data_IF_756350638339
#
_entry.id   IF_756350638339
#
_cell.length_a   1.000
_cell.length_b   1.000
_cell.length_c   1.000
_cell.angle_alpha   90.00
_cell.angle_beta   90.00
_cell.angle_gamma   90.00
#
_symmetry.space_group_name_H-M   'P 1'
#
loop_
_entity.id
_entity.type
_entity.pdbx_description
1 polymer ?
#
# COMPACT_ATOMS: atom_id res chain seq x y z
N UNK A 1 -11.90 -29.00 -5.16
CA UNK A 1 -12.25 -27.73 -4.62
C UNK A 1 -11.13 -26.74 -4.12
N UNK A 2 -10.38 -26.35 -4.01
CA UNK A 2 -9.49 -25.34 -3.47
C UNK A 2 -10.12 -25.00 -2.29
N UNK A 3 -9.78 -25.11 -1.42
CA UNK A 3 -10.54 -25.07 0.26
C UNK A 3 -9.63 -23.86 0.45
N UNK A 4 -9.87 -22.55 0.79
CA UNK A 4 -9.17 -21.34 1.10
C UNK A 4 -9.56 -21.29 2.71
N UNK A 5 -9.01 -20.48 3.02
CA UNK A 5 -8.82 -20.35 5.03
C UNK A 5 -10.35 -19.30 4.90
N UNK A 6 -10.75 -19.48 6.41
CA UNK A 6 -12.11 -19.10 6.39
C UNK A 6 -13.39 -19.39 5.50
N UNK A 7 -13.53 -20.08 4.37
CA UNK A 7 -14.18 -20.49 3.35
C UNK A 7 -14.62 -19.38 2.16
N UNK A 8 -13.34 -18.43 2.07
CA UNK A 8 -13.36 -17.39 0.85
C UNK A 8 -13.77 -17.98 -0.25
N UNK A 9 -14.60 -17.33 -1.00
CA UNK A 9 -14.25 -16.89 -2.60
C UNK A 9 -13.36 -17.25 -3.63
N UNK A 10 -12.80 -17.41 -4.40
CA UNK A 10 -11.99 -16.99 -5.16
C UNK A 10 -11.46 -15.90 -5.72
N UNK A 11 -12.48 -15.00 -5.69
CA UNK A 11 -12.64 -13.50 -6.00
C UNK A 11 -12.77 -12.56 -4.58
N UNK A 12 -12.91 -12.96 -3.47
CA UNK A 12 -12.93 -12.57 -2.10
C UNK A 12 -12.16 -11.64 -1.14
N UNK A 13 -11.75 -10.66 -1.11
CA UNK A 13 -10.67 -10.07 -0.10
C UNK A 13 -11.23 -10.77 0.93
N UNK A 14 -9.87 -10.52 1.78
CA UNK A 14 -9.87 -10.58 3.56
C UNK A 14 -10.68 -9.70 4.10
N UNK A 15 -10.96 -9.99 5.29
CA UNK A 15 -11.72 -8.53 6.17
C UNK A 15 -11.07 -7.41 6.35
N UNK A 16 -11.36 -6.53 5.78
CA UNK A 16 -11.02 -5.30 4.82
C UNK A 16 -11.26 -4.36 6.65
N UNK A 17 -10.27 -3.31 7.43
CA UNK A 17 -10.43 -2.65 7.85
C UNK A 17 -9.16 -1.60 7.83
N UNK A 18 -9.78 -0.29 8.03
CA UNK A 18 -9.09 1.10 7.97
C UNK A 18 -9.37 1.46 9.42
N UNK A 19 -8.18 2.08 10.10
CA UNK A 19 -8.20 2.95 11.78
C UNK A 19 -7.97 4.06 11.14
N UNK A 20 -8.57 5.49 10.86
CA UNK A 20 -7.59 6.50 10.84
C UNK A 20 -6.85 7.06 12.20
N UNK A 21 -6.28 7.91 12.38
CA UNK A 21 -5.63 9.19 13.49
C UNK A 21 -5.01 8.18 14.36
N UNK A 22 -4.94 7.02 14.32
CA UNK A 22 -3.87 6.06 15.35
C UNK A 22 -2.79 6.44 15.67
N UNK A 23 -2.20 7.32 15.46
CA UNK A 23 -1.33 7.99 15.45
C UNK A 23 -1.16 9.68 15.31
N UNK A 24 -1.11 10.19 17.12
CA UNK A 24 -1.37 11.44 17.20
C UNK A 24 -0.43 12.38 17.03
N UNK A 25 0.76 12.06 16.41
CA UNK A 25 1.97 12.76 15.79
C UNK A 25 2.16 12.94 14.48
N UNK A 26 1.62 11.95 13.80
CA UNK A 26 1.48 12.26 12.22
C UNK A 26 0.59 13.26 11.63
N UNK A 27 1.16 13.97 10.85
CA UNK A 27 0.02 14.92 10.29
C UNK A 27 -1.00 13.91 9.21
N UNK A 28 -1.02 12.82 8.78
CA UNK A 28 -1.83 11.43 8.45
C UNK A 28 -1.37 10.14 9.25
N UNK A 29 -2.45 9.39 9.76
CA UNK A 29 -1.90 7.90 9.79
C UNK A 29 -3.38 7.19 9.78
N UNK A 30 -2.68 6.06 9.17
CA UNK A 30 -3.77 5.03 9.12
C UNK A 30 -3.30 3.59 9.53
N UNK A 31 -4.42 2.66 10.03
CA UNK A 31 -3.66 1.13 10.73
C UNK A 31 -5.04 0.55 9.61
N UNK A 32 -4.51 -0.01 8.34
CA UNK A 32 -5.09 -1.23 7.68
C UNK A 32 -4.58 -1.93 8.49
N UNK A 33 -6.12 -3.41 8.46
CA UNK A 33 -5.76 -4.67 8.47
C UNK A 33 -6.63 -5.50 7.40
N UNK A 34 -6.20 -6.70 7.01
CA UNK A 34 -6.74 -7.66 5.53
C UNK A 34 -6.24 -8.83 6.30
N UNK A 35 -7.70 -9.66 7.15
CA UNK A 35 -7.53 -10.43 7.44
C UNK A 35 -6.48 -10.42 8.92
N UNK A 36 -5.43 -11.43 9.06
CA UNK A 36 -4.36 -11.15 9.89
C UNK A 36 -3.30 -10.07 9.86
N UNK A 37 -3.61 -9.60 8.70
CA UNK A 37 -1.87 -8.99 8.14
C UNK A 37 -2.44 -7.65 8.66
N UNK A 38 -1.90 -6.41 9.44
CA UNK A 38 -2.00 -5.27 10.25
C UNK A 38 -0.86 -4.61 9.79
N UNK A 39 -1.12 -3.31 9.24
CA UNK A 39 0.25 -2.06 8.69
C UNK A 39 -0.12 -1.06 9.55
N UNK A 40 0.42 -0.34 10.25
CA UNK A 40 0.56 0.66 10.43
C UNK A 40 1.28 1.29 9.36
N UNK A 41 0.59 2.89 8.91
CA UNK A 41 0.90 3.98 7.89
C UNK A 41 1.03 5.40 8.73
N UNK A 42 1.89 5.86 9.03
CA UNK A 42 1.92 7.34 8.73
C UNK A 42 2.53 8.10 7.83
N UNK A 43 2.18 9.22 7.57
CA UNK A 43 2.50 10.31 6.67
C UNK A 43 3.11 11.12 7.32
N UNK A 44 4.55 12.14 7.36
CA UNK A 44 5.25 13.03 7.77
C UNK A 44 5.76 13.77 6.68
N UNK A 45 5.16 15.34 7.04
CA UNK A 45 5.28 16.13 6.13
C UNK A 45 6.61 16.66 6.72
N UNK A 46 7.45 17.14 5.84
CA UNK A 46 8.94 18.16 5.87
C UNK A 46 9.11 19.03 5.26
N UNK A 47 9.60 20.33 5.80
CA UNK A 47 9.74 21.36 4.98
C UNK A 47 10.74 21.40 3.61
N UNK A 48 10.89 21.65 2.68
CA UNK A 48 12.11 21.15 1.80
C UNK A 48 12.00 19.68 1.12
N UNK A 49 13.15 19.63 -0.11
CA UNK A 49 13.16 18.51 -0.70
C UNK A 49 14.45 17.72 -1.04
N UNK A 50 14.72 16.42 -1.12
CA UNK A 50 15.89 16.65 -1.70
C UNK A 50 16.45 17.25 -2.21
N UNK A 51 18.23 17.29 -2.36
CA UNK A 51 19.42 17.83 -2.69
C UNK A 51 19.03 18.53 -4.87
N UNK A 52 18.67 17.32 -5.23
CA UNK A 52 18.80 16.94 -6.37
C UNK A 52 17.09 17.74 -7.22
N UNK A 53 16.26 18.41 -6.47
CA UNK A 53 15.09 18.70 -6.39
C UNK A 53 15.04 19.93 -5.75
N UNK A 54 16.02 20.71 -5.57
CA UNK A 54 15.57 22.15 -4.62
C UNK A 54 15.94 22.82 -5.65
N UNK A 55 14.93 24.06 -5.82
CA UNK A 55 14.73 25.21 -6.81
C UNK A 55 13.94 24.65 -7.69
N UNK A 56 12.95 23.50 -7.82
CA UNK A 56 12.64 23.38 -8.93
C UNK A 56 10.89 23.88 -8.40
N UNK A 57 10.60 23.91 -7.62
CA UNK A 57 9.00 24.24 -7.14
C UNK A 57 8.25 22.96 -6.61
N UNK A 58 8.99 21.77 -7.04
CA UNK A 58 8.38 20.69 -7.42
C UNK A 58 8.32 20.02 -5.95
N UNK A 59 7.19 19.05 -5.37
CA UNK A 59 7.85 18.41 -3.89
C UNK A 59 7.97 16.92 -4.10
N UNK A 60 8.06 16.42 -3.30
CA UNK A 60 8.39 14.83 -2.84
C UNK A 60 7.62 14.14 -2.29
N UNK A 61 7.53 12.74 -2.57
CA UNK A 61 7.05 11.54 -2.25
C UNK A 61 7.86 10.42 -1.46
N UNK A 62 7.96 10.09 -0.64
CA UNK A 62 9.01 8.72 -0.42
C UNK A 62 8.35 7.96 0.82
N UNK A 63 8.94 6.82 0.96
CA UNK A 63 8.40 5.69 1.67
C UNK A 63 10.03 5.09 2.57
N UNK A 64 9.50 4.61 3.86
CA UNK A 64 10.35 3.24 4.49
C UNK A 64 8.90 2.47 4.83
N UNK A 65 9.60 1.23 4.75
CA UNK A 65 8.96 -0.08 5.13
C UNK A 65 9.66 -0.80 6.41
N UNK A 66 8.93 -0.80 7.17
CA UNK A 66 9.92 -2.32 8.34
C UNK A 66 8.95 -2.91 8.91
N UNK A 67 9.12 -4.11 9.11
CA UNK A 67 8.36 -5.17 9.78
C UNK A 67 9.18 -5.40 11.25
N UNK A 68 8.26 -5.48 12.21
CA UNK A 68 8.10 -5.68 13.33
C UNK A 68 9.14 -7.04 13.48
N UNK A 69 10.29 -7.48 14.57
CA UNK A 69 10.96 -8.22 14.36
C UNK A 69 9.82 -10.06 14.97
N UNK A 70 8.67 -9.83 15.50
CA UNK A 70 7.83 -10.54 15.56
C UNK A 70 6.27 -10.84 15.01
N UNK A 71 6.32 -9.86 13.95
CA UNK A 71 4.75 -9.81 12.94
C UNK A 71 5.12 -11.24 12.30
N UNK A 72 5.83 -11.52 12.03
CA UNK A 72 6.01 -13.35 11.37
C UNK A 72 6.04 -14.09 12.19
N UNK A 73 5.52 -15.60 11.98
CA UNK A 73 5.37 -16.85 12.79
C UNK A 73 6.91 -17.15 13.83
N UNK A 74 7.64 -16.83 12.95
CA UNK A 74 9.35 -16.93 13.21
C UNK A 74 10.25 -15.66 13.64
N UNK A 75 10.42 -15.10 14.84
CA UNK A 75 11.25 -14.14 15.12
C UNK A 75 12.40 -13.62 14.24
N UNK A 76 12.22 -12.59 13.07
CA UNK A 76 13.20 -12.16 12.85
C UNK A 76 14.01 -11.34 13.57
N UNK A 77 15.59 -11.24 12.82
CA UNK A 77 16.36 -10.27 13.58
C UNK A 77 15.99 -8.63 13.15
N UNK A 78 16.09 -7.82 13.80
CA UNK A 78 15.82 -6.04 13.35
C UNK A 78 16.47 -5.79 12.42
N UNK A 79 16.85 -5.33 11.40
CA UNK A 79 17.09 -4.84 10.75
C UNK A 79 18.47 -4.04 11.04
N UNK A 80 18.01 -2.63 12.44
CA UNK A 80 19.11 -2.11 12.66
C UNK A 80 19.98 -2.63 13.41
N UNK A 81 20.01 -3.51 13.87
CA UNK A 81 20.94 -4.72 14.23
C UNK A 81 22.08 -4.82 13.14
N UNK A 82 21.41 -5.32 12.42
CA UNK A 82 22.07 -5.83 10.78
C UNK A 82 22.86 -4.77 10.17
N UNK A 83 22.69 -3.43 10.47
CA UNK A 83 23.62 -2.57 9.90
C UNK A 83 23.13 -2.13 8.76
N UNK A 84 22.30 -2.42 8.46
CA UNK A 84 21.52 -2.51 6.92
C UNK A 84 20.35 -3.03 7.03
N UNK A 85 19.64 -2.15 5.74
CA UNK A 85 18.27 -2.79 4.95
C UNK A 85 18.25 -4.06 4.48
N UNK A 86 17.13 -5.08 4.52
CA UNK A 86 17.19 -5.89 3.22
C UNK A 86 16.83 -5.44 2.06
N UNK A 87 17.24 -6.65 1.29
CA UNK A 87 16.51 -5.88 -0.06
C UNK A 87 15.15 -6.08 -0.20
N UNK A 88 14.78 -6.75 0.29
CA UNK A 88 13.39 -7.40 0.26
C UNK A 88 12.44 -5.76 0.62
N UNK A 89 13.12 -5.14 2.24
CA UNK A 89 12.85 -3.50 2.18
C UNK A 89 13.27 -2.62 1.43
N UNK A 90 14.18 -2.59 0.63
CA UNK A 90 14.14 -1.74 -0.71
C UNK A 90 13.62 -1.79 -1.62
N UNK A 91 12.74 -2.94 -1.65
CA UNK A 91 12.30 -3.02 -2.82
C UNK A 91 10.82 -2.52 -3.00
N UNK A 92 10.37 -2.68 -1.16
CA UNK A 92 8.79 -2.59 -1.03
C UNK A 92 8.79 -0.82 -0.76
N UNK A 93 10.04 -0.59 -0.40
CA UNK A 93 10.35 1.02 -0.34
C UNK A 93 9.91 1.55 -1.47
N UNK A 94 10.50 1.13 -2.61
CA UNK A 94 10.66 1.91 -3.54
C UNK A 94 9.42 1.70 -4.46
N UNK A 95 8.64 0.54 -4.15
CA UNK A 95 7.24 0.16 -4.74
C UNK A 95 6.30 1.10 -3.96
N UNK A 96 6.05 1.25 -2.59
CA UNK A 96 5.39 1.81 -2.10
C UNK A 96 5.63 3.78 -2.57
N UNK A 97 6.60 4.26 -2.48
CA UNK A 97 7.17 5.43 -2.90
C UNK A 97 6.73 5.79 -4.38
N UNK A 98 6.81 4.80 -4.94
CA UNK A 98 6.43 5.13 -6.77
C UNK A 98 4.89 4.87 -6.58
N UNK A 99 4.30 3.93 -5.78
CA UNK A 99 3.10 3.82 -6.38
C UNK A 99 2.65 5.32 -5.59
N UNK A 100 3.04 5.73 -4.81
CA UNK A 100 1.90 6.77 -4.10
C UNK A 100 2.43 8.35 -4.94
N UNK A 101 3.87 8.45 -5.38
CA UNK A 101 3.96 9.22 -6.57
C UNK A 101 3.05 9.94 -7.80
N UNK A 102 2.41 8.16 -8.29
CA UNK A 102 1.92 8.19 -9.31
C UNK A 102 0.20 8.67 -9.02
N UNK A 103 -0.02 9.01 -7.56
CA UNK A 103 -1.71 9.65 -7.65
C UNK A 103 -1.22 11.17 -7.15
N UNK A 104 -0.29 11.68 -7.35
CA UNK A 104 0.36 13.14 -7.00
C UNK A 104 0.58 14.14 -7.94
N UNK A 105 0.01 15.42 -8.49
CA UNK A 105 0.83 16.61 -9.09
C UNK A 105 1.32 16.79 -8.03
N UNK A 106 3.00 16.69 -8.18
CA UNK A 106 4.25 17.12 -6.77
C UNK A 106 4.33 18.71 -7.17
N UNK A 107 4.09 19.16 -8.25
CA UNK A 107 4.01 20.88 -8.33
C UNK A 107 3.11 21.92 -7.31
N UNK A 108 1.59 20.92 -7.45
CA UNK A 108 1.00 21.66 -6.73
C UNK A 108 1.45 21.22 -4.62
N UNK A 109 2.38 20.42 -4.54
CA UNK A 109 2.63 19.97 -3.65
C UNK A 109 3.81 21.29 -3.10
N UNK A 110 4.21 21.86 -3.69
CA UNK A 110 5.32 23.07 -3.73
C UNK A 110 6.78 22.14 -2.85
N UNK A 111 7.73 22.52 -2.49
CA UNK A 111 8.80 22.24 -1.80
C UNK A 111 8.61 21.69 -0.63
N UNK A 112 8.06 20.75 -0.45
CA UNK A 112 7.31 19.55 0.63
C UNK A 112 8.00 18.31 0.27
N UNK A 113 8.47 17.89 1.70
CA UNK A 113 8.41 16.54 1.29
C UNK A 113 7.67 15.63 2.23
N UNK A 114 7.04 14.77 1.60
CA UNK A 114 6.25 14.01 2.50
C UNK A 114 6.94 12.18 2.18
N UNK A 115 6.87 12.09 3.94
CA UNK A 115 7.66 10.65 3.75
C UNK A 115 6.49 10.01 4.49
N UNK A 116 6.46 8.10 3.94
CA UNK A 116 5.18 7.78 4.44
C UNK A 116 6.05 6.56 4.53
N UNK A 117 5.35 6.32 6.24
CA UNK A 117 6.36 5.03 6.70
C UNK A 117 5.49 3.84 7.16
N UNK A 118 5.34 2.72 6.63
CA UNK A 118 4.82 1.82 6.70
C UNK A 118 5.23 0.55 7.80
N UNK A 119 5.36 0.51 9.14
CA UNK A 119 5.22 -0.44 9.98
C UNK A 119 4.31 -1.92 9.83
N UNK A 120 4.94 -2.55 9.59
CA UNK A 120 4.28 -4.16 9.53
C UNK A 120 4.14 -4.83 11.23
N UNK A 121 2.89 -4.45 11.94
CA UNK A 121 2.52 -5.31 13.07
C UNK A 121 2.39 -6.35 12.62
N UNK A 122 1.85 -7.01 12.38
CA UNK A 122 1.38 -8.56 12.31
C UNK A 122 1.25 -8.86 10.57
N UNK A 123 2.12 -10.04 10.26
CA UNK A 123 2.15 -10.77 8.84
C UNK A 123 1.73 -11.41 8.45
N UNK A 124 0.24 -11.64 7.52
CA UNK A 124 -0.36 -12.79 7.27
C UNK A 124 -0.01 -12.86 5.69
N UNK A 125 0.72 -12.66 4.96
CA UNK A 125 -0.01 -12.18 3.36
C UNK A 125 0.00 -10.91 2.93
N UNK A 126 0.34 -10.58 1.62
CA UNK A 126 -0.01 -9.40 0.97
C UNK A 126 0.48 -7.89 1.84
N UNK A 127 1.50 -8.14 2.85
CA UNK A 127 1.63 -7.03 3.86
C UNK A 127 2.37 -5.72 2.48
N UNK A 128 2.95 -5.85 1.45
CA UNK A 128 3.41 -4.62 0.75
C UNK A 128 1.91 -3.86 -0.28
N UNK A 129 1.01 -4.75 -0.06
CA UNK A 129 0.22 -4.02 -1.19
C UNK A 129 -1.01 -3.47 -0.29
N UNK A 130 -1.07 -3.99 1.26
CA UNK A 130 -1.36 -3.63 2.61
C UNK A 130 -1.05 -1.85 2.66
N UNK A 131 0.61 -1.98 2.73
CA UNK A 131 1.18 -0.85 2.66
C UNK A 131 0.98 0.19 1.33
N UNK A 132 0.82 -0.24 0.67
CA UNK A 132 0.28 0.59 -0.42
C UNK A 132 -0.70 1.44 -0.26
N UNK A 133 -2.11 0.57 0.19
CA UNK A 133 -3.39 0.47 -0.08
C UNK A 133 -3.31 2.01 1.20
N UNK A 134 -2.94 0.97 2.46
CA UNK A 134 -2.97 1.66 3.70
C UNK A 134 -2.12 4.05 3.87
N UNK A 135 -1.05 3.48 3.05
CA UNK A 135 -0.26 4.21 2.50
C UNK A 135 -1.04 5.67 2.20
N UNK A 136 -1.41 5.26 1.46
CA UNK A 136 -2.79 6.13 0.93
C UNK A 136 -3.50 7.08 1.50
N UNK A 137 -4.03 6.23 1.99
CA UNK A 137 -5.17 6.79 3.46
C UNK A 137 -4.47 8.06 3.97
N UNK A 138 -3.16 7.60 4.85
CA UNK A 138 -2.12 8.61 5.74
C UNK A 138 -1.94 9.77 4.89
N UNK A 139 -1.15 9.23 3.29
CA UNK A 139 -0.90 10.68 3.01
C UNK A 139 -2.10 11.53 2.28
N UNK A 140 -3.39 10.90 1.93
CA UNK A 140 -4.87 11.94 1.86
C UNK A 140 -5.21 12.43 3.02
N UNK A 141 -4.41 11.87 4.39
CA UNK A 141 -4.68 12.97 5.77
C UNK A 141 -4.18 13.90 6.24
N UNK A 142 -2.75 13.61 5.51
CA UNK A 142 -1.40 14.43 5.02
C UNK A 142 -1.90 15.63 4.32
N UNK A 143 -2.21 15.51 3.33
CA UNK A 143 -2.77 16.49 2.30
C UNK A 143 -3.46 17.12 2.80
N UNK A 144 -4.63 16.49 3.50
CA UNK A 144 -6.09 17.87 4.38
C UNK A 144 -4.96 18.27 5.40
N UNK A 145 -3.89 18.18 5.93
CA UNK A 145 -3.53 18.98 7.41
C UNK A 145 -3.03 20.05 6.66
N UNK A 146 -2.01 19.71 5.29
CA UNK A 146 -1.01 21.11 4.49
C UNK A 146 -2.72 22.04 4.28
N UNK A 147 -3.97 21.11 3.57
CA UNK A 147 -4.58 22.12 2.95
C UNK A 147 -5.13 23.27 4.33
N UNK A 148 -5.88 22.74 5.40
CA UNK A 148 -5.96 22.89 6.09
C UNK A 148 -5.39 24.20 7.16
N UNK A 149 -3.79 24.11 7.12
CA UNK A 149 -2.54 24.52 6.93
C UNK A 149 -2.06 26.00 6.39
N UNK A 150 -3.36 25.84 5.43
CA UNK A 150 -2.78 26.86 4.50
C UNK A 150 -1.58 26.75 3.97
N UNK A 151 -0.69 25.62 3.60
CA UNK A 151 0.45 25.39 3.44
C UNK A 151 0.47 25.21 1.59
N UNK A 152 -0.65 24.66 1.25
CA UNK A 152 -0.56 24.49 -0.11
C UNK A 152 -1.70 25.11 -0.42
N UNK A 153 -1.82 25.56 -1.69
CA UNK A 153 -3.28 26.73 -2.69
C UNK A 153 -4.26 25.34 -3.25
N UNK A 154 -4.10 24.24 -3.37
CA UNK A 154 -4.77 23.38 -4.03
C UNK A 154 -4.16 21.65 -3.70
N UNK A 155 -5.35 21.04 -3.84
CA UNK A 155 -5.19 19.49 -3.02
C UNK A 155 -4.01 19.05 -3.75
N UNK A 156 -2.73 18.61 -4.24
CA UNK A 156 -1.85 17.93 -4.72
C UNK A 156 -2.43 16.16 -5.32
N UNK A 157 -3.34 16.06 -4.78
CA UNK A 157 -4.21 14.42 -4.95
C UNK A 157 -4.92 14.89 -6.38
N UNK A 158 -4.35 13.35 -7.03
CA UNK A 158 -5.61 13.59 -8.43
C UNK A 158 -6.11 12.27 -8.36
N UNK A 159 -6.11 10.91 -7.54
CA UNK A 159 -6.55 9.96 -7.45
C UNK A 159 -6.32 9.33 -6.63
N UNK A 160 -7.13 8.25 -6.32
CA UNK A 160 -6.66 7.19 -5.45
C UNK A 160 -5.77 6.31 -6.11
N UNK A 161 -4.67 5.49 -5.09
CA UNK A 161 -3.84 4.65 -5.68
C UNK A 161 -4.15 3.34 -4.26
N UNK A 162 -4.47 2.26 -5.07
CA UNK A 162 -4.36 0.67 -4.35
C UNK A 162 -3.59 -0.60 -4.73
N UNK A 163 -3.46 -1.67 -4.15
CA UNK A 163 -2.77 -2.42 -4.70
C UNK A 163 -3.15 -3.82 -4.24
N UNK A 164 -3.43 -5.06 -4.83
CA UNK A 164 -3.92 -6.12 -4.01
C UNK A 164 -2.82 -7.11 -4.78
N UNK A 165 -2.52 -8.53 -4.07
CA UNK A 165 -2.09 -9.68 -4.33
C UNK A 165 -3.12 -10.83 -4.97
N UNK A 166 -2.46 -11.17 -5.94
CA UNK A 166 -3.02 -12.33 -7.02
C UNK A 166 -2.24 -13.32 -6.88
N UNK A 167 -2.64 -14.68 -6.45
CA UNK A 167 -1.89 -15.65 -7.05
C UNK A 167 -2.74 -17.40 -8.11
N UNK A 168 -1.89 -17.41 -8.69
CA UNK A 168 -2.04 -18.92 -9.62
C UNK A 168 -2.14 -20.03 -9.09
N UNK A 169 -2.99 -20.60 -8.90
CA UNK A 169 -3.17 -21.83 -8.44
C UNK A 169 -3.91 -23.09 -8.64
N UNK A 170 -3.88 -23.84 -9.73
CA UNK A 170 -4.21 -24.95 -10.36
C UNK A 170 -5.46 -24.65 -11.69
N UNK A 171 -4.56 -23.71 -11.74
CA UNK A 171 -5.60 -22.45 -13.24
C UNK A 171 -6.71 -21.74 -12.69
N UNK A 172 -6.61 -21.44 -11.19
CA UNK A 172 -7.54 -20.67 -10.79
C UNK A 172 -6.95 -19.19 -10.21
N UNK A 173 -7.32 -18.02 -10.46
CA UNK A 173 -6.73 -16.99 -10.12
C UNK A 173 -7.61 -16.72 -8.59
N UNK A 174 -6.51 -16.45 -7.26
CA UNK A 174 -6.75 -16.35 -6.10
C UNK A 174 -6.88 -14.81 -5.83
N UNK A 175 -7.80 -13.98 -5.30
CA UNK A 175 -7.75 -12.72 -4.99
C UNK A 175 -7.17 -12.60 -3.51
N UNK A 176 -6.40 -11.58 -3.16
CA UNK A 176 -5.55 -11.56 -1.73
C UNK A 176 -5.30 -12.68 -0.90
N UNK A 177 -4.29 -13.15 -0.86
CA UNK A 177 -3.30 -14.15 -0.37
C UNK A 177 -3.09 -14.00 0.87
N UNK A 178 -3.29 -15.10 1.86
CA UNK A 178 -2.95 -15.20 3.23
C UNK A 178 -1.12 -15.80 3.14
N UNK A 179 -0.94 -15.64 4.21
CA UNK A 179 0.87 -16.43 3.95
C UNK A 179 0.93 -17.67 3.53
N UNK A 180 -0.33 -18.95 3.59
CA UNK A 180 -0.65 -19.89 3.54
C UNK A 180 -0.67 -20.27 1.96
N UNK A 181 -1.66 -19.66 1.68
CA UNK A 181 -1.81 -19.27 0.08
C UNK A 181 -0.77 -18.89 -0.95
N UNK A 182 0.03 -17.87 -0.28
CA UNK A 182 1.15 -17.04 -1.25
C UNK A 182 2.35 -18.39 -0.73
N UNK A 183 2.26 -18.89 -0.13
CA UNK A 183 3.60 -19.87 -0.04
C UNK A 183 3.28 -20.82 -0.81
N UNK A 184 2.29 -21.01 -1.26
CA UNK A 184 1.71 -22.64 -1.84
C UNK A 184 1.18 -22.20 -3.26
N UNK A 185 1.12 -20.94 -3.76
CA UNK A 185 0.94 -20.11 -5.29
C UNK A 185 1.74 -21.12 -5.78
N UNK A 186 1.66 -21.55 -7.34
CA UNK A 186 2.49 -21.53 -8.56
C UNK A 186 2.95 -19.92 -8.88
N UNK A 187 2.51 -19.16 -8.98
CA UNK A 187 2.74 -17.62 -9.34
C UNK A 187 1.85 -16.93 -8.15
N UNK A 188 2.53 -15.90 -7.74
CA UNK A 188 2.01 -14.68 -7.38
C UNK A 188 2.60 -13.69 -7.79
N UNK A 189 1.39 -12.43 -7.80
CA UNK A 189 1.35 -11.12 -8.20
C UNK A 189 0.97 -10.26 -7.25
N UNK A 190 1.70 -9.04 -7.21
CA UNK A 190 1.16 -7.97 -6.80
C UNK A 190 0.93 -6.66 -7.91
N UNK A 191 -0.37 -6.12 -7.83
CA UNK A 191 -0.88 -5.29 -8.81
C UNK A 191 -1.59 -4.00 -7.90
N UNK A 192 -0.93 -2.62 -8.40
CA UNK A 192 -1.18 -1.42 -8.12
C UNK A 192 -2.03 -0.99 -8.98
N UNK A 193 -3.18 -0.02 -8.69
CA UNK A 193 -3.78 0.57 -9.99
C UNK A 193 -3.95 1.57 -8.95
N UNK A 194 -4.40 2.63 -10.25
CA UNK A 194 -5.40 4.15 -9.35
C UNK A 194 -6.72 4.00 -9.91
N UNK A 195 -6.86 4.92 -9.23
CA UNK A 195 -8.99 4.90 -9.17
C UNK A 195 -8.87 5.53 -10.69
N UNK A 196 -8.21 5.97 -11.27
CA UNK A 196 -8.69 6.20 -12.95
C UNK A 196 -8.30 4.93 -14.03
N UNK A 197 -8.74 3.74 -13.12
CA UNK A 197 -8.58 2.25 -13.91
C UNK A 197 -7.24 1.94 -14.61
N UNK A 198 -5.86 2.78 -14.73
CA UNK A 198 -4.78 2.81 -14.64
C UNK A 198 -3.92 1.58 -14.13
N UNK A 199 -2.98 0.99 -14.72
CA UNK A 199 -2.16 0.07 -13.74
C UNK A 199 -0.49 1.02 -13.61
N UNK A 200 -0.40 1.34 -12.63
CA UNK A 200 1.13 1.59 -12.17
C UNK A 200 1.98 0.74 -12.41
N UNK A 201 1.57 -0.31 -11.61
CA UNK A 201 3.23 -1.82 -11.45
C UNK A 201 2.13 -2.81 -11.34
N UNK A 202 2.46 -3.77 -12.18
CA UNK A 202 2.42 -5.42 -12.22
C UNK A 202 3.67 -6.19 -12.16
N UNK A 203 4.15 -6.41 -11.07
CA UNK A 203 4.87 -7.77 -10.32
C UNK A 203 4.56 -9.04 -10.21
N UNK A 204 4.58 -9.73 -11.27
CA UNK A 204 4.40 -11.94 -11.20
C UNK A 204 5.83 -11.74 -11.05
N UNK A 205 5.74 -13.15 -9.85
CA UNK A 205 6.75 -14.45 -10.33
C UNK A 205 6.75 -15.45 -10.49
N UNK A 206 6.98 -16.13 -11.04
CA UNK A 206 7.21 -17.52 -11.31
C UNK A 206 7.59 -18.54 -10.41
N UNK A 207 7.20 -18.18 -9.81
CA UNK A 207 8.22 -19.14 -8.51
C UNK A 207 8.58 -20.71 -8.81
N UNK A 208 7.16 -21.07 -9.32
CA UNK A 208 6.71 -22.77 -9.50
C UNK A 208 6.08 -23.08 -10.88
N UNK A 209 5.82 -22.27 -11.46
CA UNK A 209 5.28 -22.46 -12.74
C UNK A 209 4.95 -21.43 -13.44
N UNK A 210 5.48 -21.28 -14.89
CA UNK A 210 5.54 -20.13 -15.77
C UNK A 210 3.73 -19.73 -15.89
N UNK A 211 3.70 -18.91 -16.09
CA UNK A 211 1.81 -18.46 -16.68
C UNK A 211 2.08 -17.91 -17.99
N UNK A 212 0.73 -18.05 -18.57
CA UNK A 212 0.35 -17.45 -19.84
C UNK A 212 -0.17 -16.01 -19.92
N UNK A 213 -0.03 -15.19 -21.01
CA UNK A 213 -0.21 -14.25 -21.28
C UNK A 213 -2.11 -13.84 -21.01
N UNK A 214 -3.09 -14.81 -21.17
CA UNK A 214 -4.13 -15.19 -20.55
C UNK A 214 -4.48 -15.56 -19.04
N UNK A 215 -3.44 -15.83 -18.66
CA UNK A 215 -2.83 -16.18 -17.06
C UNK A 215 -3.35 -14.63 -16.43
N UNK A 216 -2.38 -14.04 -17.07
CA UNK A 216 -2.30 -12.22 -16.66
C UNK A 216 -2.88 -11.68 -16.63
N UNK A 217 -3.86 -11.97 -18.08
CA UNK A 217 -5.24 -10.97 -17.55
C UNK A 217 -6.23 -11.07 -17.08
N UNK A 218 -6.17 -12.37 -16.99
CA UNK A 218 -7.20 -12.80 -15.55
C UNK A 218 -7.24 -12.58 -14.22
N UNK A 219 -5.49 -12.51 -13.51
CA UNK A 219 -4.77 -11.60 -12.83
C UNK A 219 -5.36 -10.22 -12.75
N UNK A 220 -4.85 -9.46 -13.99
CA UNK A 220 -5.46 -8.66 -13.71
C UNK A 220 -6.83 -7.46 -13.23
N UNK A 221 -7.88 -8.70 -14.11
CA UNK A 221 -8.97 -8.62 -14.17
C UNK A 221 -9.48 -8.72 -12.82
N UNK A 222 -8.90 -9.64 -11.95
CA UNK A 222 -9.30 -10.26 -10.31
C UNK A 222 -8.82 -9.13 -9.56
N UNK A 223 -7.55 -8.78 -9.71
CA UNK A 223 -7.13 -7.46 -9.72
C UNK A 223 -7.88 -6.05 -9.11
N UNK A 224 -8.49 -5.77 -10.70
CA UNK A 224 -9.09 -4.66 -10.55
C UNK A 224 -10.44 -4.66 -9.62
N UNK A 225 -10.71 -5.70 -9.84
CA UNK A 225 -12.30 -5.86 -9.15
C UNK A 225 -12.25 -5.83 -7.65
N UNK A 226 -11.38 -6.55 -7.44
CA UNK A 226 -10.55 -6.31 -5.28
C UNK A 226 -10.17 -5.14 -5.11
N UNK A 227 -9.54 -4.00 -6.23
CA UNK A 227 -9.09 -3.22 -6.11
C UNK A 227 -10.20 -2.11 -5.98
N UNK A 228 -11.70 -2.33 -6.66
CA UNK A 228 -12.17 -1.39 -6.45
C UNK A 228 -12.56 -1.08 -5.11
N UNK A 229 -13.27 -1.91 -4.42
CA UNK A 229 -13.75 -2.39 -3.15
C UNK A 229 -12.70 -1.85 -2.25
N UNK A 230 -11.21 -2.00 -2.44
CA UNK A 230 -10.43 -1.24 -1.37
C UNK A 230 -10.53 0.29 -1.96
N UNK A 231 -10.93 0.91 -2.85
CA UNK A 231 -10.86 2.37 -3.08
C UNK A 231 -12.19 3.06 -2.39
N UNK A 232 -13.29 1.76 -2.37
CA UNK A 232 -14.74 2.27 -1.16
C UNK A 232 -14.25 2.83 0.42
N UNK A 233 -13.39 1.45 0.56
CA UNK A 233 -13.04 1.30 2.35
C UNK A 233 -11.87 2.65 1.87
N UNK A 234 -10.83 3.37 1.45
CA UNK A 234 -10.56 4.13 1.30
C UNK A 234 -10.99 5.73 1.42
N UNK A 235 -12.12 5.71 0.51
CA UNK A 235 -12.93 7.05 0.90
C UNK A 235 -13.39 6.90 1.65
N UNK A 236 -14.55 5.70 2.27
CA UNK A 236 -14.96 5.87 3.95
C UNK A 236 -13.96 6.35 4.96
N UNK A 237 -12.59 5.67 4.79
CA UNK A 237 -11.87 6.16 6.38
C UNK A 237 -11.52 7.73 5.69
N UNK A 238 -11.00 8.04 4.89
CA UNK A 238 -10.70 9.00 4.95
C UNK A 238 -12.11 10.40 5.21
N UNK A 239 -12.96 9.98 4.54
CA UNK A 239 -14.35 10.57 4.79
C UNK A 239 -14.71 10.62 6.06
N UNK A 240 -14.66 9.48 6.85
CA UNK A 240 -14.95 9.63 7.99
C UNK A 240 -14.17 10.64 8.88
N UNK A 241 -12.70 10.39 8.62
CA UNK A 241 -11.59 11.33 9.39
C UNK A 241 -11.37 12.48 9.47
N UNK A 242 -12.58 13.00 7.97
CA UNK A 242 -12.79 14.53 7.83
C UNK A 242 -13.39 15.03 8.31
N UNK A 243 -14.94 13.84 8.36
CA UNK A 243 -16.38 14.48 9.43
C UNK A 243 -16.13 14.72 11.10
N UNK A 244 -15.28 13.92 11.63
CA UNK A 244 -14.40 13.68 12.85
C UNK A 244 -13.82 14.79 13.21
N UNK A 245 -13.00 15.83 12.50
CA UNK A 245 -12.33 16.89 12.66
C UNK A 245 -13.17 18.31 12.55
N UNK A 246 -14.18 18.14 11.93
CA UNK A 246 -14.86 19.01 11.75
C UNK A 246 -15.42 19.53 12.97
#
# INVERSE_FOLDING_TARGET
MVSRRHGRGLEELRALTIETGVLRHAEGSALISMGDTRVLCAASVEPGVPRWLRGSGSGWVTAEYGMLPRATHTRGRREAREGRQSGRSQEIQRLIGRSLRAALDLDRLGEQTITVDCDVIQADGGTRCAAVTGGWVALALAVDWLDRGGAIAATPLTTQVAAISVGLSGGMALLDLDYDEDSSAETDFNVVQLGTGKLVEVQGTAERAPFSRGDLDRVVAVASAGIAELFEAQREAVGAERAARR
#
